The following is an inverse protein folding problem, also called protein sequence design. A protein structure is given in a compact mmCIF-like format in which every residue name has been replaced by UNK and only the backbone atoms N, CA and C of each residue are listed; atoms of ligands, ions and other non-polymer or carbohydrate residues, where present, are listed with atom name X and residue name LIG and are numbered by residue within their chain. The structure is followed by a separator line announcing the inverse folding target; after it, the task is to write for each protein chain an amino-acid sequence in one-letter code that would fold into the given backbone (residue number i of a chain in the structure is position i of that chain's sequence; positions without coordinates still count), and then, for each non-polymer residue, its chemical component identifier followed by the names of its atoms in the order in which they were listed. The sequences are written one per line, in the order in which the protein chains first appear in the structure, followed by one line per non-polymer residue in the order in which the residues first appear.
data_IF_828365580136
#
_entry.id   IF_828365580136
#
_cell.length_a   1.000
_cell.length_b   1.000
_cell.length_c   1.000
_cell.angle_alpha   90.00
_cell.angle_beta   90.00
_cell.angle_gamma   90.00
#
_symmetry.space_group_name_H-M   'P 1'
#
loop_
_entity.id
_entity.type
_entity.pdbx_description
1 polymer ?
2 non-polymer ?
3 water ?
#
# COMPACT_ATOMS: atom_id res chain seq x y z
N UNK A 5 -4.55 7.14 -11.56
CA UNK A 5 -4.96 7.66 -12.85
C UNK A 5 -6.40 7.28 -13.19
N UNK A 6 -6.77 6.04 -12.86
CA UNK A 6 -8.09 5.51 -13.20
C UNK A 6 -9.20 6.11 -12.34
N UNK A 7 -10.37 6.30 -12.93
CA UNK A 7 -11.55 6.73 -12.17
C UNK A 7 -12.11 5.54 -11.39
N UNK A 8 -12.97 5.84 -10.42
CA UNK A 8 -13.58 4.80 -9.57
C UNK A 8 -14.61 3.96 -10.32
N UNK A 9 -14.65 2.67 -10.01
CA UNK A 9 -15.73 1.79 -10.48
C UNK A 9 -17.03 2.19 -9.76
N UNK A 10 -18.10 2.38 -10.50
CA UNK A 10 -19.36 2.84 -9.90
C UNK A 10 -20.39 1.74 -9.77
N UNK A 11 -20.09 0.57 -10.32
CA UNK A 11 -21.06 -0.51 -10.35
C UNK A 11 -20.87 -1.55 -9.23
N UNK A 12 -21.34 -2.77 -9.47
CA UNK A 12 -21.33 -3.81 -8.44
C UNK A 12 -20.24 -4.87 -8.64
N UNK A 13 -19.77 -5.41 -7.53
CA UNK A 13 -18.80 -6.50 -7.53
C UNK A 13 -19.46 -7.78 -7.02
N UNK A 14 -18.97 -8.93 -7.45
CA UNK A 14 -19.40 -10.22 -6.90
C UNK A 14 -18.20 -10.99 -6.34
N UNK A 15 -18.39 -11.62 -5.18
CA UNK A 15 -17.34 -12.40 -4.54
C UNK A 15 -17.23 -13.75 -5.22
N UNK A 16 -16.01 -14.16 -5.61
CA UNK A 16 -15.87 -15.39 -6.41
C UNK A 16 -15.49 -16.60 -5.59
N UNK A 17 -15.06 -16.37 -4.35
CA UNK A 17 -14.70 -17.50 -3.49
C UNK A 17 -14.53 -17.11 -2.05
N UNK A 18 -14.42 -18.12 -1.21
CA UNK A 18 -14.28 -17.96 0.21
C UNK A 18 -13.11 -17.02 0.51
N UNK A 19 -13.33 -16.13 1.45
CA UNK A 19 -12.33 -15.21 1.91
C UNK A 19 -11.40 -15.97 2.85
N UNK A 20 -10.13 -15.54 2.95
CA UNK A 20 -9.21 -16.24 3.83
C UNK A 20 -8.12 -15.32 4.37
N UNK A 21 -7.45 -15.73 5.44
CA UNK A 21 -6.50 -14.86 6.12
C UNK A 21 -5.09 -15.46 6.08
N UNK A 22 -4.10 -14.61 5.81
CA UNK A 22 -2.69 -15.02 5.74
C UNK A 22 -2.01 -14.94 7.11
N UNK A 23 -0.73 -15.27 7.11
CA UNK A 23 0.11 -15.21 8.30
C UNK A 23 0.18 -13.80 8.86
N UNK A 24 0.27 -12.81 7.96
CA UNK A 24 0.39 -11.41 8.37
C UNK A 24 -0.93 -10.80 8.84
N UNK A 25 -1.99 -11.61 8.87
CA UNK A 25 -3.30 -11.11 9.23
C UNK A 25 -3.98 -10.31 8.14
N UNK A 26 -3.50 -10.43 6.90
CA UNK A 26 -4.22 -9.83 5.78
C UNK A 26 -5.24 -10.81 5.20
N UNK A 27 -6.23 -10.26 4.53
CA UNK A 27 -7.34 -11.04 4.02
C UNK A 27 -7.23 -11.06 2.51
N UNK A 28 -7.54 -12.20 1.94
CA UNK A 28 -7.49 -12.37 0.49
C UNK A 28 -8.90 -12.42 -0.05
N UNK A 29 -9.20 -11.55 -1.00
CA UNK A 29 -10.54 -11.40 -1.56
C UNK A 29 -10.47 -11.46 -3.10
N UNK A 30 -11.23 -12.36 -3.71
CA UNK A 30 -11.27 -12.47 -5.16
C UNK A 30 -12.63 -12.00 -5.66
N UNK A 31 -12.65 -10.98 -6.50
CA UNK A 31 -13.92 -10.41 -6.96
C UNK A 31 -14.03 -10.34 -8.48
N UNK A 32 -15.26 -10.23 -8.96
CA UNK A 32 -15.52 -10.02 -10.37
C UNK A 32 -16.42 -8.80 -10.45
N UNK A 33 -16.27 -8.01 -11.51
CA UNK A 33 -16.99 -6.73 -11.59
C UNK A 33 -18.16 -6.83 -12.58
N UNK A 34 -19.24 -6.13 -12.30
CA UNK A 34 -20.43 -6.26 -13.13
C UNK A 34 -20.79 -4.99 -13.89
N UNK A 35 -19.89 -4.01 -13.89
CA UNK A 35 -20.12 -2.75 -14.56
C UNK A 35 -19.48 -2.66 -15.94
N UNK A 36 -19.76 -1.58 -16.64
CA UNK A 36 -19.26 -1.41 -18.01
C UNK A 36 -18.20 -0.31 -18.09
N UNK A 37 -17.83 0.25 -16.94
CA UNK A 37 -16.94 1.39 -16.87
C UNK A 37 -15.49 1.04 -16.55
N UNK A 38 -15.09 -0.20 -16.84
CA UNK A 38 -13.70 -0.60 -16.69
C UNK A 38 -12.89 -0.13 -17.89
N UNK A 39 -11.58 0.09 -17.72
CA UNK A 39 -10.84 -0.09 -16.46
C UNK A 39 -11.19 0.98 -15.43
N UNK A 40 -11.19 0.60 -14.16
CA UNK A 40 -11.55 1.51 -13.07
C UNK A 40 -10.97 1.01 -11.74
N UNK A 41 -10.90 1.91 -10.77
CA UNK A 41 -10.33 1.63 -9.45
C UNK A 41 -11.36 1.02 -8.52
N UNK A 42 -11.00 -0.04 -7.84
CA UNK A 42 -11.93 -0.69 -6.92
C UNK A 42 -12.07 0.10 -5.61
N UNK A 43 -13.29 0.57 -5.33
CA UNK A 43 -13.52 1.30 -4.08
C UNK A 43 -13.45 0.35 -2.88
N UNK A 44 -12.63 0.72 -1.89
CA UNK A 44 -12.42 -0.13 -0.73
C UNK A 44 -12.51 0.69 0.55
N UNK A 45 -13.30 0.21 1.52
CA UNK A 45 -13.43 0.86 2.81
C UNK A 45 -13.72 -0.17 3.89
N UNK A 46 -13.66 0.25 5.15
CA UNK A 46 -13.98 -0.65 6.26
C UNK A 46 -14.97 0.03 7.20
N UNK A 47 -15.85 -0.75 7.82
CA UNK A 47 -16.91 -0.23 8.69
C UNK A 47 -17.10 -1.07 9.94
N UNK A 48 -17.61 -0.43 11.00
CA UNK A 48 -18.06 -1.14 12.20
C UNK A 48 -19.46 -1.72 11.96
N UNK A 49 -20.08 -2.23 13.02
CA UNK A 49 -21.41 -2.82 12.90
C UNK A 49 -22.51 -1.84 12.52
N UNK A 50 -22.41 -0.62 13.02
CA UNK A 50 -23.45 0.40 12.77
C UNK A 50 -23.15 1.30 11.56
N UNK A 51 -22.10 0.98 10.80
CA UNK A 51 -21.83 1.66 9.55
C UNK A 51 -20.81 2.79 9.51
N UNK A 52 -20.14 3.09 10.61
CA UNK A 52 -19.15 4.18 10.59
C UNK A 52 -17.73 3.70 10.29
N UNK A 53 -16.94 4.57 9.66
CA UNK A 53 -15.61 4.23 9.15
C UNK A 53 -14.66 3.59 10.16
N UNK A 54 -13.64 2.92 9.63
CA UNK A 54 -12.71 2.12 10.42
C UNK A 54 -11.27 2.20 9.89
N UNK A 55 -10.39 1.34 10.40
CA UNK A 55 -8.95 1.47 10.23
C UNK A 55 -8.29 0.41 9.34
N UNK A 56 -8.69 0.34 8.07
CA UNK A 56 -8.15 -0.68 7.17
C UNK A 56 -7.44 -0.11 5.95
N UNK A 57 -6.58 -0.91 5.34
CA UNK A 57 -5.80 -0.44 4.19
C UNK A 57 -5.63 -1.52 3.14
N UNK A 58 -5.41 -1.10 1.90
CA UNK A 58 -5.13 -2.07 0.85
C UNK A 58 -3.65 -2.43 0.87
N UNK A 59 -3.35 -3.67 0.49
CA UNK A 59 -1.98 -4.07 0.24
C UNK A 59 -1.75 -4.06 -1.28
N UNK A 60 -2.65 -4.68 -2.05
CA UNK A 60 -2.66 -4.52 -3.51
C UNK A 60 -2.47 -3.05 -3.81
N UNK A 61 -3.41 -2.25 -3.29
CA UNK A 61 -3.25 -0.80 -3.11
C UNK A 61 -3.25 0.13 -4.34
N UNK A 62 -3.31 -0.46 -5.54
CA UNK A 62 -3.98 0.19 -6.67
C UNK A 62 -4.73 -0.91 -7.38
N UNK A 63 -5.68 -1.51 -6.66
CA UNK A 63 -6.49 -2.60 -7.20
C UNK A 63 -7.43 -2.01 -8.22
N UNK A 64 -7.44 -2.61 -9.42
CA UNK A 64 -8.22 -2.10 -10.54
C UNK A 64 -8.87 -3.25 -11.29
N UNK A 65 -10.05 -2.99 -11.83
CA UNK A 65 -10.69 -3.89 -12.78
C UNK A 65 -10.20 -3.53 -14.17
N UNK A 66 -9.51 -4.45 -14.83
CA UNK A 66 -9.03 -4.22 -16.19
C UNK A 66 -10.04 -4.70 -17.23
N UNK A 67 -10.57 -5.90 -17.00
CA UNK A 67 -11.62 -6.45 -17.85
C UNK A 67 -12.78 -6.93 -16.99
N UNK A 68 -14.00 -6.54 -17.34
CA UNK A 68 -15.17 -6.97 -16.59
C UNK A 68 -15.19 -8.48 -16.36
N UNK A 69 -14.77 -9.23 -17.38
CA UNK A 69 -14.88 -10.68 -17.37
C UNK A 69 -13.76 -11.38 -16.60
N UNK A 70 -12.82 -10.59 -16.09
CA UNK A 70 -11.61 -11.12 -15.47
C UNK A 70 -11.52 -10.75 -13.98
N UNK A 71 -11.46 -11.77 -13.11
CA UNK A 71 -11.47 -11.59 -11.66
C UNK A 71 -10.27 -10.81 -11.18
N UNK A 72 -10.39 -10.17 -10.02
CA UNK A 72 -9.30 -9.41 -9.44
C UNK A 72 -9.05 -9.95 -8.04
N UNK A 73 -7.77 -10.20 -7.74
CA UNK A 73 -7.38 -10.64 -6.40
C UNK A 73 -6.94 -9.46 -5.55
N UNK A 74 -7.65 -9.22 -4.45
CA UNK A 74 -7.36 -8.12 -3.56
C UNK A 74 -6.73 -8.67 -2.28
N UNK A 75 -5.77 -7.95 -1.73
CA UNK A 75 -5.25 -8.27 -0.41
C UNK A 75 -5.39 -7.02 0.45
N UNK A 76 -5.93 -7.19 1.65
CA UNK A 76 -6.26 -6.02 2.47
C UNK A 76 -5.84 -6.30 3.89
N UNK A 77 -5.52 -5.26 4.66
CA UNK A 77 -5.20 -5.43 6.06
C UNK A 77 -6.30 -4.79 6.89
N UNK A 78 -7.21 -5.62 7.43
CA UNK A 78 -8.36 -5.03 8.11
C UNK A 78 -7.94 -4.64 9.51
N UNK A 79 -8.76 -3.85 10.19
CA UNK A 79 -8.43 -3.53 11.58
C UNK A 79 -8.52 -4.76 12.47
N UNK A 80 -7.89 -4.67 13.64
CA UNK A 80 -8.04 -5.71 14.64
C UNK A 80 -9.48 -5.83 15.14
N UNK A 81 -9.85 -7.05 15.47
CA UNK A 81 -11.19 -7.32 15.99
C UNK A 81 -12.15 -7.46 14.83
N UNK A 82 -13.43 -7.18 15.08
CA UNK A 82 -14.45 -7.37 14.06
C UNK A 82 -14.58 -6.15 13.16
N UNK A 83 -14.61 -6.37 11.86
CA UNK A 83 -14.87 -5.25 10.97
C UNK A 83 -15.62 -5.76 9.77
N UNK A 84 -16.11 -4.82 8.98
CA UNK A 84 -16.72 -5.13 7.70
C UNK A 84 -15.94 -4.47 6.57
N UNK A 85 -15.42 -5.30 5.69
CA UNK A 85 -14.71 -4.81 4.51
C UNK A 85 -15.75 -4.58 3.41
N UNK A 86 -15.74 -3.37 2.85
CA UNK A 86 -16.73 -2.98 1.86
C UNK A 86 -16.03 -2.75 0.53
N UNK A 87 -16.49 -3.46 -0.49
CA UNK A 87 -15.89 -3.36 -1.81
C UNK A 87 -16.95 -2.84 -2.76
N UNK A 88 -16.71 -1.67 -3.33
CA UNK A 88 -17.72 -0.99 -4.12
C UNK A 88 -18.41 0.05 -3.25
N UNK A 89 -19.42 0.70 -3.81
CA UNK A 89 -20.04 1.83 -3.13
C UNK A 89 -21.54 1.64 -2.87
N UNK A 90 -22.03 2.33 -1.84
CA UNK A 90 -23.45 2.44 -1.54
C UNK A 90 -24.15 1.13 -1.23
N UNK A 91 -25.46 1.12 -1.44
CA UNK A 91 -26.21 -0.11 -1.47
C UNK A 91 -25.55 -0.97 -2.53
N UNK A 92 -25.75 -2.29 -2.46
CA UNK A 92 -25.17 -3.19 -3.45
C UNK A 92 -23.67 -3.48 -3.21
N UNK A 93 -22.98 -2.59 -2.52
CA UNK A 93 -21.57 -2.85 -2.22
C UNK A 93 -21.44 -4.21 -1.55
N UNK A 94 -20.38 -4.95 -1.89
CA UNK A 94 -20.10 -6.22 -1.23
C UNK A 94 -19.55 -5.93 0.15
N UNK A 95 -20.11 -6.59 1.16
CA UNK A 95 -19.68 -6.40 2.53
C UNK A 95 -19.27 -7.73 3.12
N UNK A 96 -18.04 -7.79 3.64
CA UNK A 96 -17.48 -9.02 4.16
C UNK A 96 -17.12 -8.82 5.62
N UNK A 97 -17.74 -9.59 6.50
CA UNK A 97 -17.48 -9.44 7.93
C UNK A 97 -16.29 -10.33 8.30
N UNK A 98 -15.36 -9.80 9.09
CA UNK A 98 -14.16 -10.59 9.42
C UNK A 98 -13.66 -10.24 10.81
N UNK A 99 -13.04 -11.19 11.49
CA UNK A 99 -12.47 -10.91 12.81
C UNK A 99 -10.97 -11.19 12.77
N UNK A 100 -10.17 -10.14 13.01
CA UNK A 100 -8.71 -10.25 12.97
C UNK A 100 -8.14 -10.30 14.37
N UNK A 101 -7.49 -11.42 14.70
CA UNK A 101 -6.77 -11.52 15.97
C UNK A 101 -5.28 -11.26 15.75
N UNK A 102 -4.63 -10.63 16.72
CA UNK A 102 -3.18 -10.53 16.76
C UNK A 102 -2.57 -11.68 17.55
N UNK A 103 -1.27 -11.61 17.84
CA UNK A 103 -0.64 -12.74 18.53
C UNK A 103 -0.91 -12.76 20.04
N UNK A 104 -1.05 -13.97 20.57
CA UNK A 104 -1.19 -14.19 22.01
C UNK A 104 0.02 -13.61 22.74
N UNK B 4 4.14 -5.76 -10.66
CA UNK B 4 4.00 -6.80 -9.63
C UNK B 4 4.65 -8.10 -10.09
N UNK B 5 4.74 -8.27 -11.41
CA UNK B 5 5.44 -9.42 -11.97
C UNK B 5 6.91 -9.05 -12.08
N UNK B 6 7.19 -7.77 -11.83
CA UNK B 6 8.54 -7.22 -12.01
C UNK B 6 9.52 -7.77 -10.97
N UNK B 7 10.76 -8.02 -11.40
CA UNK B 7 11.82 -8.36 -10.47
C UNK B 7 12.28 -7.11 -9.72
N UNK B 8 13.06 -7.30 -8.66
CA UNK B 8 13.61 -6.20 -7.87
C UNK B 8 14.68 -5.41 -8.63
N UNK B 9 14.70 -4.10 -8.42
CA UNK B 9 15.78 -3.25 -8.95
C UNK B 9 17.07 -3.59 -8.21
N UNK B 10 18.15 -3.81 -8.94
CA UNK B 10 19.40 -4.19 -8.28
C UNK B 10 20.37 -3.02 -8.17
N UNK B 11 20.10 -1.94 -8.90
CA UNK B 11 21.05 -0.83 -8.98
C UNK B 11 20.81 0.30 -7.98
N UNK B 12 21.37 1.46 -8.28
CA UNK B 12 21.42 2.55 -7.31
C UNK B 12 20.32 3.57 -7.55
N UNK B 13 19.80 4.12 -6.45
CA UNK B 13 18.85 5.21 -6.49
C UNK B 13 19.51 6.49 -5.99
N UNK B 14 19.04 7.62 -6.49
CA UNK B 14 19.48 8.92 -5.98
C UNK B 14 18.27 9.71 -5.52
N UNK B 15 18.46 10.52 -4.47
CA UNK B 15 17.38 11.36 -3.95
C UNK B 15 17.28 12.63 -4.80
N UNK B 16 16.11 12.90 -5.38
CA UNK B 16 15.95 14.03 -6.31
C UNK B 16 15.51 15.34 -5.65
N UNK B 17 15.05 15.26 -4.41
CA UNK B 17 14.74 16.48 -3.71
C UNK B 17 14.64 16.27 -2.22
N UNK B 18 14.48 17.37 -1.50
CA UNK B 18 14.38 17.28 -0.07
C UNK B 18 13.24 16.30 0.24
N UNK B 19 13.39 15.57 1.33
CA UNK B 19 12.33 14.77 1.88
C UNK B 19 11.37 15.74 2.59
N UNK B 20 10.10 15.40 2.66
CA UNK B 20 9.13 16.25 3.37
C UNK B 20 8.05 15.42 4.05
N UNK B 21 7.33 16.03 4.99
CA UNK B 21 6.42 15.33 5.88
C UNK B 21 5.01 15.91 5.73
N UNK B 22 4.02 15.05 5.56
CA UNK B 22 2.62 15.51 5.45
C UNK B 22 2.06 15.86 6.82
N UNK B 23 0.89 16.49 6.83
CA UNK B 23 0.30 16.92 8.10
C UNK B 23 0.01 15.73 9.01
N UNK B 24 -0.19 14.55 8.44
CA UNK B 24 -0.49 13.37 9.24
C UNK B 24 0.72 12.47 9.49
N UNK B 25 1.91 12.93 9.08
CA UNK B 25 3.14 12.26 9.49
C UNK B 25 3.74 11.24 8.52
N UNK B 26 3.21 11.13 7.31
CA UNK B 26 3.88 10.33 6.32
C UNK B 26 5.02 11.14 5.69
N UNK B 27 5.93 10.46 5.02
CA UNK B 27 7.02 11.13 4.36
C UNK B 27 6.95 10.97 2.86
N UNK B 28 7.31 12.03 2.16
CA UNK B 28 7.32 12.01 0.71
C UNK B 28 8.76 12.04 0.20
N UNK B 29 9.08 11.06 -0.65
CA UNK B 29 10.44 10.85 -1.15
C UNK B 29 10.38 10.76 -2.67
N UNK B 30 11.24 11.50 -3.35
CA UNK B 30 11.33 11.41 -4.82
C UNK B 30 12.71 10.89 -5.22
N UNK B 31 12.75 9.76 -5.90
CA UNK B 31 14.03 9.15 -6.26
C UNK B 31 14.18 8.98 -7.77
N UNK B 32 15.45 8.87 -8.20
CA UNK B 32 15.76 8.58 -9.59
C UNK B 32 16.63 7.33 -9.61
N UNK B 33 16.41 6.48 -10.61
CA UNK B 33 17.13 5.22 -10.70
C UNK B 33 18.23 5.25 -11.76
N UNK B 34 19.41 4.73 -11.41
CA UNK B 34 20.53 4.76 -12.33
C UNK B 34 20.78 3.43 -13.07
N UNK B 35 20.00 2.40 -12.72
CA UNK B 35 20.18 1.08 -13.32
C UNK B 35 19.62 0.90 -14.72
N UNK B 36 20.00 -0.19 -15.37
CA UNK B 36 19.52 -0.51 -16.71
C UNK B 36 18.49 -1.63 -16.66
N UNK B 37 18.23 -2.15 -15.46
CA UNK B 37 17.37 -3.32 -15.31
C UNK B 37 15.90 -2.97 -15.04
N UNK B 38 15.48 -1.77 -15.47
CA UNK B 38 14.08 -1.37 -15.37
C UNK B 38 13.30 -1.93 -16.57
N UNK B 39 11.97 -2.07 -16.43
CA UNK B 39 11.19 -1.80 -15.22
C UNK B 39 11.47 -2.82 -14.12
N UNK B 40 11.53 -2.32 -12.88
CA UNK B 40 11.84 -3.16 -11.74
C UNK B 40 11.20 -2.58 -10.48
N UNK B 41 11.03 -3.42 -9.45
CA UNK B 41 10.45 -3.00 -8.17
C UNK B 41 11.46 -2.31 -7.27
N UNK B 42 11.08 -1.17 -6.70
CA UNK B 42 11.95 -0.47 -5.75
C UNK B 42 11.98 -1.16 -4.38
N UNK B 43 13.17 -1.65 -3.95
CA UNK B 43 13.28 -2.26 -2.62
C UNK B 43 13.09 -1.20 -1.54
N UNK B 44 12.27 -1.52 -0.54
CA UNK B 44 11.98 -0.58 0.55
C UNK B 44 12.05 -1.33 1.87
N UNK B 45 12.72 -0.73 2.85
CA UNK B 45 12.79 -1.33 4.17
C UNK B 45 12.98 -0.23 5.18
N UNK B 46 12.71 -0.54 6.45
CA UNK B 46 12.97 0.42 7.50
C UNK B 46 13.78 -0.25 8.60
N UNK B 47 14.58 0.55 9.29
CA UNK B 47 15.44 0.08 10.36
C UNK B 47 15.25 0.99 11.56
N UNK B 48 15.63 0.54 12.74
CA UNK B 48 15.58 1.42 13.90
C UNK B 48 16.97 1.99 14.17
N UNK B 49 17.11 2.79 15.23
CA UNK B 49 18.38 3.39 15.55
C UNK B 49 19.45 2.37 15.90
N UNK B 50 19.03 1.12 16.10
CA UNK B 50 19.93 0.05 16.50
C UNK B 50 20.34 -0.85 15.33
N UNK B 51 19.80 -0.57 14.15
CA UNK B 51 20.12 -1.35 12.96
C UNK B 51 19.10 -2.45 12.68
N UNK B 52 18.14 -2.61 13.58
CA UNK B 52 17.18 -3.70 13.50
C UNK B 52 16.03 -3.41 12.53
N UNK B 53 15.59 -4.43 11.81
CA UNK B 53 14.41 -4.32 10.95
C UNK B 53 13.25 -3.71 11.73
N UNK B 54 12.64 -2.68 11.16
CA UNK B 54 11.55 -1.97 11.83
C UNK B 54 10.27 -2.16 11.02
N UNK B 55 9.18 -1.49 11.39
CA UNK B 55 7.90 -1.75 10.75
C UNK B 55 7.24 -0.58 10.00
N UNK B 56 8.04 0.32 9.46
CA UNK B 56 7.47 1.35 8.60
C UNK B 56 6.81 0.68 7.40
N UNK B 57 5.87 1.36 6.76
CA UNK B 57 5.23 0.74 5.61
C UNK B 57 5.07 1.71 4.46
N UNK B 58 4.98 1.16 3.26
CA UNK B 58 4.74 1.98 2.08
C UNK B 58 3.26 2.38 2.01
N UNK B 59 3.02 3.60 1.57
CA UNK B 59 1.68 4.05 1.22
C UNK B 59 1.49 3.85 -0.29
N UNK B 60 2.50 4.25 -1.07
CA UNK B 60 2.59 3.88 -2.48
C UNK B 60 2.52 2.37 -2.59
N UNK B 61 1.49 1.85 -3.24
CA UNK B 61 1.29 0.41 -3.33
C UNK B 61 2.56 -0.34 -3.71
N UNK B 62 2.86 -0.37 -5.00
CA UNK B 62 3.96 -1.16 -5.55
C UNK B 62 4.92 -0.24 -6.30
N UNK B 63 5.85 0.40 -5.56
CA UNK B 63 6.71 1.38 -6.19
C UNK B 63 7.61 0.73 -7.23
N UNK B 64 7.60 1.27 -8.44
CA UNK B 64 8.37 0.67 -9.53
C UNK B 64 9.05 1.75 -10.34
N UNK B 65 10.24 1.43 -10.85
CA UNK B 65 10.90 2.28 -11.80
C UNK B 65 10.43 1.83 -13.17
N UNK B 66 10.03 2.77 -14.02
CA UNK B 66 9.59 2.40 -15.36
C UNK B 66 10.69 2.68 -16.38
N UNK B 67 11.16 3.92 -16.42
CA UNK B 67 12.34 4.27 -17.20
C UNK B 67 13.36 4.93 -16.26
N UNK B 68 14.62 4.58 -16.43
CA UNK B 68 15.68 5.10 -15.57
C UNK B 68 15.74 6.62 -15.55
N UNK B 69 15.44 7.25 -16.68
CA UNK B 69 15.54 8.70 -16.80
C UNK B 69 14.42 9.42 -16.05
N UNK B 70 13.45 8.65 -15.57
CA UNK B 70 12.25 9.20 -14.96
C UNK B 70 12.16 8.96 -13.44
N UNK B 71 11.99 10.03 -12.66
CA UNK B 71 11.90 9.96 -11.20
C UNK B 71 10.60 9.29 -10.73
N UNK B 72 10.63 8.71 -9.52
CA UNK B 72 9.48 8.03 -8.93
C UNK B 72 9.16 8.65 -7.57
N UNK B 73 7.89 8.97 -7.34
CA UNK B 73 7.46 9.52 -6.07
C UNK B 73 7.03 8.41 -5.11
N UNK B 74 7.58 8.43 -3.90
CA UNK B 74 7.27 7.39 -2.92
C UNK B 74 6.69 8.06 -1.69
N UNK B 75 5.63 7.47 -1.13
CA UNK B 75 5.11 7.92 0.14
C UNK B 75 5.20 6.79 1.15
N UNK B 76 5.75 7.08 2.33
CA UNK B 76 5.96 6.02 3.32
C UNK B 76 5.43 6.46 4.67
N UNK B 77 4.97 5.51 5.47
CA UNK B 77 4.58 5.84 6.84
C UNK B 77 5.64 5.27 7.78
N UNK B 78 6.41 6.17 8.42
CA UNK B 78 7.47 5.73 9.33
C UNK B 78 6.87 5.37 10.69
N UNK B 79 7.56 4.52 11.43
CA UNK B 79 7.15 4.26 12.82
C UNK B 79 7.41 5.46 13.73
N UNK B 80 6.82 5.44 14.90
CA UNK B 80 7.09 6.54 15.81
C UNK B 80 8.50 6.44 16.35
N UNK B 81 9.10 7.60 16.65
CA UNK B 81 10.44 7.61 17.18
C UNK B 81 11.43 7.59 16.03
N UNK B 82 12.66 7.16 16.31
CA UNK B 82 13.68 7.20 15.28
C UNK B 82 13.58 6.01 14.34
N UNK B 83 13.75 6.25 13.05
CA UNK B 83 13.91 5.14 12.13
C UNK B 83 14.80 5.56 10.98
N UNK B 84 15.20 4.58 10.19
CA UNK B 84 15.86 4.88 8.94
C UNK B 84 15.11 4.23 7.81
N UNK B 85 14.72 5.04 6.83
CA UNK B 85 14.05 4.51 5.64
C UNK B 85 15.14 4.18 4.61
N UNK B 86 15.10 2.98 4.06
CA UNK B 86 16.16 2.52 3.18
C UNK B 86 15.54 2.14 1.85
N UNK B 87 15.99 2.82 0.80
CA UNK B 87 15.50 2.56 -0.55
C UNK B 87 16.67 1.95 -1.35
N UNK B 88 16.46 0.76 -1.91
CA UNK B 88 17.50 0.07 -2.63
C UNK B 88 18.20 -0.94 -1.73
N UNK B 89 19.22 -1.60 -2.25
CA UNK B 89 19.85 -2.69 -1.52
C UNK B 89 21.34 -2.46 -1.31
N UNK B 90 21.85 -3.03 -0.23
CA UNK B 90 23.28 -3.02 0.02
C UNK B 90 23.89 -1.67 0.28
N UNK B 91 25.06 -1.45 -0.29
CA UNK B 91 25.93 -0.32 0.04
C UNK B 91 25.47 1.04 -0.46
N UNK B 92 25.08 1.09 -1.74
CA UNK B 92 24.67 2.35 -2.34
C UNK B 92 23.20 2.66 -2.07
N UNK B 93 22.56 1.86 -1.21
CA UNK B 93 21.15 2.10 -0.86
C UNK B 93 21.02 3.48 -0.24
N UNK B 94 19.93 4.18 -0.57
CA UNK B 94 19.68 5.48 0.02
C UNK B 94 19.14 5.27 1.43
N UNK B 95 19.74 5.95 2.41
CA UNK B 95 19.29 5.84 3.78
C UNK B 95 18.85 7.19 4.31
N UNK B 96 17.60 7.28 4.74
CA UNK B 96 17.03 8.54 5.19
C UNK B 96 16.66 8.44 6.66
N UNK B 97 17.32 9.24 7.50
CA UNK B 97 17.04 9.22 8.94
C UNK B 97 15.79 10.03 9.25
N UNK B 98 14.96 9.54 10.16
CA UNK B 98 13.69 10.18 10.42
C UNK B 98 13.34 10.06 11.88
N UNK B 99 12.66 11.08 12.39
CA UNK B 99 12.13 11.00 13.72
C UNK B 99 10.68 11.44 13.72
N UNK B 100 9.77 10.52 14.07
CA UNK B 100 8.34 10.81 14.06
C UNK B 100 7.75 10.94 15.46
N UNK B 101 7.10 12.07 15.70
CA UNK B 101 6.40 12.25 16.98
C UNK B 101 4.90 12.24 16.81
N UNK B 102 4.19 11.92 17.88
CA UNK B 102 2.76 12.16 17.98
C UNK B 102 2.54 13.57 18.53
N UNK B 103 1.63 13.73 19.49
CA UNK B 103 1.37 15.05 20.06
C UNK B 103 2.63 15.56 20.74
N UNK B 104 3.04 16.77 20.42
CA UNK B 104 4.27 17.31 20.98
C UNK B 104 4.26 18.82 20.88
N UNK B 105 5.18 19.46 21.61
CA UNK B 105 5.38 20.90 21.46
C UNK B 105 6.35 21.19 20.32
N UNK B 106 7.52 20.52 20.34
CA UNK B 106 8.51 20.75 19.31
C UNK B 106 8.54 19.65 18.28
N UNK B 107 9.18 19.94 17.15
CA UNK B 107 9.16 19.02 16.00
C UNK B 107 9.96 17.75 16.23
#
# INVERSE_FOLDING_TARGET
GSGMSYAMCLNTFVLKKEVSETQHGTILIKVEYKGEDAPCKIPFSTEDGQGKAHNGRLITANPVVTKKEEPVNIEAEPPFGESNIVIGIGDKALKINWYRKGSSIGK
GSGMSYAMCLNTFVLKKEVSETQHGTILIKVEYKGEDAPCKIPFSTEDGQGKAHNGRLITANPVVTKKEEPVNIEAEPPFGESNIVIGIGDKALKINWYRKGSSIGK
#
